data_IF_677150047371
#
_entry.id   IF_677150047371
#
_cell.length_a   1.000
_cell.length_b   1.000
_cell.length_c   1.000
_cell.angle_alpha   90.00
_cell.angle_beta   90.00
_cell.angle_gamma   90.00
#
_symmetry.space_group_name_H-M   'P 1'
#
loop_
_entity.id
_entity.type
_entity.pdbx_description
1 polymer ?
#
# COMPACT_ATOMS: atom_id res chain seq x y z
N UNK A 1 -8.74 -4.31 -14.00
CA UNK A 1 -7.60 -3.71 -13.17
C UNK A 1 -7.52 -4.30 -11.96
N UNK A 2 -8.36 -3.35 -11.21
CA UNK A 2 -8.52 -3.26 -9.99
C UNK A 2 -8.88 -5.25 -9.33
N UNK A 3 -9.63 -5.92 -10.19
CA UNK A 3 -10.35 -7.67 -9.86
C UNK A 3 -8.49 -8.13 -10.04
N UNK A 4 -7.75 -8.01 -10.86
CA UNK A 4 -6.68 -8.54 -11.20
C UNK A 4 -5.76 -8.28 -9.86
N UNK A 5 -5.89 -6.90 -9.47
CA UNK A 5 -4.72 -6.85 -8.27
C UNK A 5 -5.27 -7.56 -6.68
N UNK A 6 -7.10 -7.60 -6.79
CA UNK A 6 -7.74 -8.22 -5.74
C UNK A 6 -6.70 -10.00 -6.00
N UNK A 7 -7.24 -10.37 -6.88
CA UNK A 7 -7.20 -11.35 -6.76
C UNK A 7 -5.44 -12.22 -6.96
N UNK A 8 -4.87 -11.37 -7.56
CA UNK A 8 -3.43 -12.09 -7.98
C UNK A 8 -2.23 -11.32 -6.85
N UNK A 9 -2.47 -10.11 -6.20
CA UNK A 9 -1.75 -9.65 -4.80
C UNK A 9 -2.49 -9.88 -3.70
N UNK A 10 -3.92 -9.74 -3.35
CA UNK A 10 -4.57 -9.29 -1.85
C UNK A 10 -4.79 -10.51 -1.41
N UNK A 11 -4.80 -11.89 -2.60
CA UNK A 11 -5.58 -13.02 -2.26
C UNK A 11 -4.31 -14.07 -1.81
N UNK A 12 -3.08 -13.58 -2.01
CA UNK A 12 -2.02 -14.51 -1.96
C UNK A 12 -0.76 -13.87 -0.75
N UNK A 13 -1.19 -13.32 -0.16
CA UNK A 13 -0.61 -13.26 1.34
C UNK A 13 -1.28 -12.01 1.96
N UNK A 14 -1.82 -12.53 3.53
CA UNK A 14 -1.49 -11.61 4.27
C UNK A 14 -1.47 -10.52 5.24
N UNK A 15 0.05 -9.87 4.09
CA UNK A 15 0.44 -8.92 4.48
C UNK A 15 0.39 -7.32 4.28
N UNK A 16 -0.85 -7.94 2.80
CA UNK A 16 -1.05 -6.50 2.48
C UNK A 16 -3.05 -7.25 2.27
N UNK A 17 -3.75 -5.83 2.26
CA UNK A 17 -5.04 -5.67 2.49
C UNK A 17 -5.42 -4.77 1.21
N UNK A 18 -6.57 -5.16 0.80
CA UNK A 18 -6.95 -3.89 -0.30
C UNK A 18 -7.87 -3.16 1.34
N UNK A 19 -8.72 -2.04 0.77
CA UNK A 19 -9.63 -1.29 1.26
C UNK A 19 -10.97 -2.20 1.06
N UNK A 20 -12.12 -2.56 1.94
CA UNK A 20 -13.02 -3.43 1.81
C UNK A 20 -14.04 -2.05 1.08
N UNK A 21 -14.77 -2.39 0.21
CA UNK A 21 -16.18 -1.55 -0.22
C UNK A 21 -17.46 -2.74 0.51
N UNK A 22 -18.07 -1.46 1.08
CA UNK A 22 -19.34 -1.79 1.74
C UNK A 22 -20.06 -2.98 0.94
N UNK A 23 -20.83 -3.30 1.12
CA UNK A 23 -21.56 -4.41 0.38
C UNK A 23 -22.72 -3.80 -0.71
N UNK A 24 -22.18 -4.55 -2.11
CA UNK A 24 -23.02 -3.85 -3.07
C UNK A 24 -22.69 -2.37 -3.86
N UNK A 25 -21.49 -1.92 -3.43
CA UNK A 25 -21.24 -0.68 -4.07
C UNK A 25 -20.31 -1.21 -5.27
N UNK A 26 -20.64 -0.58 -6.26
CA UNK A 26 -19.74 -0.72 -7.57
C UNK A 26 -19.00 0.85 -7.23
N UNK A 27 -17.39 0.12 -7.12
CA UNK A 27 -16.25 1.76 -6.97
C UNK A 27 -16.10 1.72 -8.76
N UNK A 28 -15.96 2.88 -9.16
CA UNK A 28 -15.44 3.25 -10.46
C UNK A 28 -14.02 3.74 -10.20
N UNK A 29 -13.31 3.24 -9.24
CA UNK A 29 -11.78 3.07 -9.32
C UNK A 29 -11.16 4.42 -9.56
N UNK A 30 -10.76 5.00 -9.18
CA UNK A 30 -9.82 6.09 -9.11
C UNK A 30 -8.57 5.56 -8.77
N UNK A 31 -8.50 5.17 -7.18
CA UNK A 31 -6.88 4.84 -6.90
C UNK A 31 -7.42 3.24 -6.38
N UNK A 32 -6.46 2.40 -5.98
CA UNK A 32 -6.04 1.12 -5.92
C UNK A 32 -5.39 0.88 -4.85
N UNK A 33 -5.74 1.45 -3.63
CA UNK A 33 -5.16 1.68 -2.51
C UNK A 33 -5.03 0.21 -1.81
N UNK A 34 -4.09 -0.19 -0.90
CA UNK A 34 -3.49 -1.33 -0.15
C UNK A 34 -3.02 -0.76 0.89
N UNK A 35 -3.37 -1.51 2.02
CA UNK A 35 -2.97 -1.81 3.56
C UNK A 35 -1.76 -2.52 3.49
N UNK A 36 -0.18 -1.71 3.83
CA UNK A 36 0.71 -3.19 3.79
C UNK A 36 1.23 -3.02 5.48
N UNK A 37 1.13 -4.33 5.96
CA UNK A 37 1.51 -4.56 7.35
C UNK A 37 3.19 -4.42 7.68
N UNK A 38 3.90 -3.08 7.16
CA UNK A 38 5.07 -2.81 7.21
C UNK A 38 5.89 -3.24 8.63
N UNK A 39 5.18 -3.38 9.42
CA UNK A 39 5.11 -3.45 11.21
C UNK A 39 5.68 -5.25 11.01
N UNK A 40 4.51 -6.02 10.39
CA UNK A 40 4.62 -7.24 10.11
C UNK A 40 5.94 -7.88 9.27
N UNK A 41 6.15 -6.78 8.69
CA UNK A 41 7.49 -7.05 7.57
C UNK A 41 8.65 -6.74 7.80
N UNK A 42 8.97 -6.01 9.03
CA UNK A 42 10.00 -5.39 9.54
C UNK A 42 10.90 -4.55 8.74
N UNK A 43 10.21 -3.65 7.17
CA UNK A 43 10.64 -3.22 6.76
C UNK A 43 10.00 -1.45 7.08
N UNK A 44 10.96 -0.62 6.69
CA UNK A 44 10.50 1.22 6.42
C UNK A 44 9.97 0.88 5.48
N UNK A 45 8.16 1.72 5.46
CA UNK A 45 7.43 1.76 4.33
C UNK A 45 8.16 3.22 2.91
N UNK A 46 9.33 3.98 3.57
CA UNK A 46 10.00 4.55 2.87
C UNK A 46 11.23 3.72 1.53
N UNK A 47 11.07 2.74 2.46
CA UNK A 47 12.17 1.64 2.16
C UNK A 47 11.80 0.89 1.06
N UNK A 48 10.62 0.48 0.82
CA UNK A 48 9.33 -0.15 0.09
C UNK A 48 9.38 0.58 -0.88
N UNK A 49 8.99 2.10 -0.62
CA UNK A 49 8.52 2.91 -1.81
C UNK A 49 10.08 3.17 -2.68
N UNK A 50 11.10 3.23 -2.06
CA UNK A 50 12.13 3.24 -2.58
C UNK A 50 12.47 1.45 -3.78
N UNK A 51 12.45 0.50 -2.95
CA UNK A 51 12.65 -0.69 -3.88
C UNK A 51 11.74 -0.29 -4.95
N UNK A 52 10.64 -0.26 -4.70
CA UNK A 52 9.71 -0.10 -6.03
C UNK A 52 9.91 0.66 -7.25
N UNK A 53 10.47 1.97 -6.93
CA UNK A 53 10.84 3.37 -7.87
C UNK A 53 12.07 3.03 -8.52
N UNK A 54 13.38 1.96 -8.14
CA UNK A 54 14.04 1.18 -8.56
C UNK A 54 13.69 0.23 -9.51
N UNK A 55 12.55 -0.26 -9.26
CA UNK A 55 12.21 -0.81 -10.95
C UNK A 55 11.14 -0.22 -11.84
N UNK A 56 11.54 0.97 -11.51
CA UNK A 56 10.40 1.98 -12.39
C UNK A 56 8.97 2.18 -12.12
N UNK A 57 8.37 1.67 -11.08
CA UNK A 57 6.95 1.45 -10.63
C UNK A 57 6.91 2.55 -9.57
N UNK A 58 6.05 3.72 -9.49
CA UNK A 58 5.69 4.70 -8.20
C UNK A 58 4.47 4.70 -7.87
N UNK A 59 4.68 4.43 -6.77
CA UNK A 59 3.78 4.15 -5.36
C UNK A 59 3.26 5.76 -4.99
N UNK A 60 2.05 5.71 -4.51
CA UNK A 60 1.68 7.03 -4.22
C UNK A 60 1.02 7.03 -2.89
N UNK A 61 1.05 8.42 -2.11
CA UNK A 61 0.33 8.43 -0.56
C UNK A 61 -0.93 9.48 -0.47
N UNK A 62 -2.38 8.79 -0.47
CA UNK A 62 -2.75 9.48 -0.57
C UNK A 62 -3.83 9.54 0.97
N UNK A 63 -3.70 10.49 1.70
CA UNK A 63 -2.97 11.96 1.73
C UNK A 63 -2.59 12.07 2.89
N UNK A 64 -1.16 12.95 2.77
CA UNK A 64 -0.77 13.34 4.49
C UNK A 64 -1.68 13.59 5.15
N UNK A 65 -2.31 12.84 6.43
CA UNK A 65 -2.95 13.70 7.80
C UNK A 65 -3.20 15.28 7.87
N UNK A 66 -4.32 15.82 7.52
CA UNK A 66 -4.17 17.38 7.94
C UNK A 66 -3.81 18.05 8.93
N UNK A 67 -4.06 17.17 10.15
CA UNK A 67 -2.96 17.68 11.91
C UNK A 67 -2.04 17.76 11.34
N UNK A 68 -1.35 16.86 10.67
CA UNK A 68 0.23 16.79 10.42
C UNK A 68 0.78 18.01 9.04
N UNK A 69 0.13 18.43 8.60
CA UNK A 69 0.74 19.29 7.95
C UNK A 69 0.31 20.75 8.94
N UNK A 70 -0.91 20.91 9.08
CA UNK A 70 -1.39 22.29 9.81
C UNK A 70 -0.41 22.40 11.07
N UNK A 71 0.69 21.52 11.10
CA UNK A 71 1.76 21.51 12.49
C UNK A 71 1.03 21.93 14.38
N UNK A 72 -0.18 21.12 14.28
CA UNK A 72 -0.97 21.33 15.03
C UNK A 72 -0.49 20.19 16.20
N UNK A 73 0.68 20.33 16.14
CA UNK A 73 1.60 18.99 17.08
C UNK A 73 1.38 20.01 18.89
N UNK A 74 0.83 21.18 18.55
CA UNK A 74 0.93 21.94 19.80
C UNK A 74 -0.14 21.84 20.32
N UNK A 75 -1.11 21.52 20.06
CA UNK A 75 -2.34 21.07 20.50
C UNK A 75 -2.78 19.40 20.88
N UNK A 76 -2.01 19.43 22.45
CA UNK A 76 -1.91 18.32 23.35
C UNK A 76 -2.96 17.31 23.16
N UNK A 77 -3.84 17.50 22.53
CA UNK A 77 -5.10 17.19 22.76
C UNK A 77 -6.32 16.48 21.84
N UNK A 78 -5.64 16.58 20.17
CA UNK A 78 -6.29 15.29 19.51
C UNK A 78 -4.96 14.65 18.78
N UNK A 79 -5.93 13.56 18.77
CA UNK A 79 -5.37 11.74 18.77
C UNK A 79 -6.14 11.42 17.35
N UNK A 80 -5.83 11.32 16.27
CA UNK A 80 -6.73 10.72 15.73
C UNK A 80 -5.68 9.32 14.94
N UNK A 81 -6.10 8.27 16.12
CA UNK A 81 -5.24 6.70 15.56
C UNK A 81 -5.33 6.39 14.36
N UNK A 82 -6.55 6.24 13.88
CA UNK A 82 -6.94 5.35 12.78
C UNK A 82 -6.46 6.03 11.11
N UNK A 83 -6.75 8.04 11.72
CA UNK A 83 -5.66 8.23 10.52
C UNK A 83 -4.22 7.93 10.65
N UNK A 84 -3.40 7.94 11.41
CA UNK A 84 -2.37 7.72 11.88
C UNK A 84 -1.94 6.22 11.37
N UNK A 85 -2.90 4.82 11.69
CA UNK A 85 -2.73 3.77 11.23
C UNK A 85 -2.77 3.75 9.96
N UNK A 86 -3.71 4.29 9.48
CA UNK A 86 -3.57 4.41 7.73
C UNK A 86 -2.56 5.20 7.18
N UNK A 87 -2.47 6.20 7.64
CA UNK A 87 -1.67 6.43 6.40
C UNK A 87 -0.03 6.20 6.89
N UNK A 88 0.09 5.22 7.66
CA UNK A 88 1.52 4.58 8.36
C UNK A 88 1.20 3.33 7.14
N UNK A 89 0.34 2.51 6.65
CA UNK A 89 0.28 1.25 5.96
C UNK A 89 -0.03 1.78 4.40
N UNK A 90 -1.43 2.41 4.01
CA UNK A 90 -1.77 2.94 2.86
C UNK A 90 -0.53 3.32 1.46
N UNK A 91 -0.90 2.76 0.56
CA UNK A 91 -0.18 2.84 -0.63
C UNK A 91 -0.90 3.05 -1.58
N UNK A 92 -1.19 3.70 -2.81
CA UNK A 92 -1.70 3.62 -4.32
C UNK A 92 -1.09 3.06 -5.01
N UNK A 93 -0.96 1.92 -5.61
CA UNK A 93 -0.75 1.32 -6.60
C UNK A 93 -0.89 1.98 -8.23
N UNK A 94 -0.33 1.57 -9.19
CA UNK A 94 -0.33 2.53 -10.15
C UNK A 94 -1.88 1.98 -11.32
N UNK A 95 -2.89 2.81 -11.29
CA UNK A 95 -4.08 2.12 -11.96
C UNK A 95 -4.18 3.28 -12.86
N UNK A 96 -4.33 3.10 -14.38
CA UNK A 96 -4.88 4.05 -15.16
C UNK A 96 -5.52 3.30 -16.74
N UNK A 97 -6.01 4.16 -17.57
CA UNK A 97 -6.67 3.08 -18.40
C UNK A 97 -5.59 2.40 -19.74
N UNK A 98 -4.07 3.12 -19.65
CA UNK A 98 -3.09 2.38 -20.86
C UNK A 98 -2.06 1.35 -19.91
N UNK A 99 -2.45 1.06 -18.32
CA UNK A 99 -2.29 -0.14 -17.69
C UNK A 99 -2.57 -1.71 -17.97
N UNK A 100 -1.11 -1.52 -18.95
CA UNK A 100 -1.74 -3.58 -19.93
C UNK A 100 -1.70 -4.42 -18.57
N UNK A 101 -2.56 -5.87 -19.03
CA UNK A 101 -2.24 -6.36 -17.91
C UNK A 101 -0.96 -7.18 -17.51
N UNK A 102 0.06 -7.23 -18.25
CA UNK A 102 1.33 -7.37 -18.77
C UNK A 102 2.40 -6.06 -17.20
N UNK A 103 2.17 -4.85 -17.60
CA UNK A 103 2.72 -4.02 -16.07
C UNK A 103 2.10 -4.07 -15.52
N UNK A 104 0.72 -4.67 -14.95
CA UNK A 104 0.43 -4.79 -14.12
C UNK A 104 0.86 -6.18 -13.66
N UNK A 105 0.89 -7.23 -14.10
CA UNK A 105 1.56 -8.28 -13.73
C UNK A 105 2.74 -8.28 -13.00
N UNK A 106 3.58 -7.22 -13.64
CA UNK A 106 5.40 -6.78 -13.25
C UNK A 106 5.35 -6.72 -12.40
N UNK A 107 4.05 -5.44 -11.94
CA UNK A 107 3.87 -4.44 -10.52
C UNK A 107 3.73 -6.00 -9.58
N UNK A 108 2.52 -6.45 -9.37
CA UNK A 108 2.52 -7.70 -8.63
C UNK A 108 3.56 -8.09 -8.21
N UNK A 109 4.19 -8.54 -9.43
CA UNK A 109 5.53 -9.63 -9.12
C UNK A 109 6.34 -8.64 -8.19
N UNK A 110 7.09 -7.40 -8.34
CA UNK A 110 7.88 -6.71 -7.89
C UNK A 110 7.06 -6.82 -6.11
N UNK A 111 6.11 -6.13 -5.96
CA UNK A 111 5.23 -6.36 -4.78
C UNK A 111 5.63 -7.77 -3.92
N UNK A 112 5.24 -8.90 -4.57
CA UNK A 112 5.56 -9.93 -3.92
C UNK A 112 6.68 -10.09 -3.68
N UNK A 113 7.95 -10.07 -4.18
CA UNK A 113 9.09 -10.38 -4.26
C UNK A 113 9.81 -9.79 -3.50
N UNK A 114 9.20 -8.63 -3.17
CA UNK A 114 9.83 -7.64 -1.69
C UNK A 114 9.27 -8.36 -0.80
N UNK A 115 8.06 -8.50 -0.49
CA UNK A 115 7.45 -9.16 0.53
C UNK A 115 8.30 -10.13 0.91
N UNK A 116 7.81 -11.28 -0.33
CA UNK A 116 8.74 -12.84 0.37
C UNK A 116 10.19 -12.63 0.96
N UNK A 117 10.70 -11.64 0.20
CA UNK A 117 12.64 -11.23 0.66
C UNK A 117 12.47 -10.87 2.07
N UNK A 118 11.54 -9.82 2.45
CA UNK A 118 11.41 -9.45 3.97
C UNK A 118 10.98 -10.43 4.63
N UNK A 119 9.86 -11.03 4.45
CA UNK A 119 9.38 -12.29 5.37
C UNK A 119 10.94 -13.66 5.94
N UNK A 120 11.73 -13.57 4.24
CA UNK A 120 12.50 -14.60 4.79
C UNK A 120 13.54 -13.86 5.32
N UNK A 121 14.19 -12.87 5.35
CA UNK A 121 15.16 -12.01 6.02
C UNK A 121 14.76 -12.33 7.50
N UNK A 122 13.41 -12.65 7.67
CA UNK A 122 12.48 -12.66 9.32
C UNK A 122 13.53 -14.34 9.92
N UNK A 123 13.43 -15.08 9.31
CA UNK A 123 13.38 -16.37 9.40
C UNK A 123 14.72 -16.76 9.70
N UNK A 124 16.09 -16.13 9.23
CA UNK A 124 17.43 -15.92 9.70
C UNK A 124 17.81 -15.24 10.44
N UNK A 125 17.58 -14.45 11.62
CA UNK A 125 17.59 -13.89 12.72
C UNK A 125 16.93 -14.02 14.07
#
# INVERSE_FOLDING_TARGET
>A
LSSKYKKELIMKTNLVKSLELENSNLSAWHLFIILVDFKKLRINKNDFIRSMLKHKIVLQQHYIPIYKLLNLKNKKLISFPNADKYFKNALSLPLFNDLTFSKQKYIITKIIKIINYAAIKKRTK
#
